data_IF_163216526614
#
_entry.id   IF_163216526614
#
_cell.length_a   1.000
_cell.length_b   1.000
_cell.length_c   1.000
_cell.angle_alpha   90.00
_cell.angle_beta   90.00
_cell.angle_gamma   90.00
#
_symmetry.space_group_name_H-M   'P 1'
#
loop_
_entity.id
_entity.type
_entity.pdbx_description
1 polymer ?
#
# COMPACT_ATOMS: atom_id res chain seq x y z
N UNK A 1 -1.18 -15.31 18.19
CA UNK A 1 -1.60 -15.58 16.98
C UNK A 1 -2.47 -15.11 16.95
N UNK A 2 -3.21 -14.04 15.38
CA UNK A 2 -3.43 -13.13 15.11
C UNK A 2 -4.67 -13.37 14.23
N UNK A 3 -5.59 -12.62 14.29
CA UNK A 3 -6.58 -12.57 12.70
C UNK A 3 -5.92 -12.03 11.85
N UNK A 4 -5.80 -12.62 10.82
CA UNK A 4 -5.68 -12.24 9.50
C UNK A 4 -6.80 -11.25 8.75
N UNK A 5 -8.38 -11.28 9.07
CA UNK A 5 -9.00 -10.59 8.35
C UNK A 5 -9.42 -11.18 7.02
N UNK A 6 -8.77 -12.87 6.76
CA UNK A 6 -9.34 -13.29 5.51
C UNK A 6 -9.85 -14.24 5.31
N UNK A 7 -11.30 -14.43 5.31
CA UNK A 7 -12.16 -15.55 5.49
C UNK A 7 -12.63 -16.42 4.08
N UNK A 8 -12.77 -17.51 4.36
CA UNK A 8 -13.93 -18.40 3.17
C UNK A 8 -14.73 -18.58 4.09
N UNK A 9 -16.25 -18.56 3.79
CA UNK A 9 -17.53 -18.65 4.44
C UNK A 9 -18.73 -19.52 3.59
N UNK A 10 -19.29 -20.34 4.35
CA UNK A 10 -20.58 -21.05 3.29
C UNK A 10 -21.06 -19.59 3.03
N UNK A 11 -21.99 -20.11 1.92
CA UNK A 11 -22.87 -19.52 1.78
C UNK A 11 -24.08 -19.48 2.09
N UNK A 12 -24.52 -20.48 3.13
CA UNK A 12 -25.70 -20.47 4.12
C UNK A 12 -24.89 -20.10 5.45
N UNK A 13 -24.14 -19.17 5.56
CA UNK A 13 -23.66 -18.52 7.03
C UNK A 13 -24.22 -17.01 6.13
N UNK A 14 -24.02 -16.35 5.02
CA UNK A 14 -24.51 -15.15 4.88
C UNK A 14 -25.63 -15.28 4.38
N UNK A 15 -26.21 -15.70 3.83
CA UNK A 15 -27.78 -15.99 3.03
C UNK A 15 -28.69 -16.01 4.76
N UNK A 16 -27.95 -16.06 5.97
CA UNK A 16 -29.02 -16.18 7.37
C UNK A 16 -28.37 -15.02 7.56
N UNK A 17 -27.79 -14.11 6.98
CA UNK A 17 -27.91 -12.59 7.92
C UNK A 17 -28.43 -11.41 7.17
N UNK A 18 -28.83 -11.10 8.34
CA UNK A 18 -29.92 -9.46 7.95
C UNK A 18 -29.22 -8.62 6.99
N UNK A 19 -30.14 -7.69 6.56
CA UNK A 19 -29.12 -6.62 5.26
C UNK A 19 -28.70 -5.43 6.35
N UNK A 20 -28.85 -5.91 8.26
CA UNK A 20 -28.45 -4.49 9.03
C UNK A 20 -27.22 -4.74 9.19
N UNK A 21 -26.22 -3.68 9.59
CA UNK A 21 -25.16 -3.71 10.10
C UNK A 21 -24.22 -5.12 10.84
N UNK A 22 -23.71 -5.78 10.75
CA UNK A 22 -23.06 -6.64 11.46
C UNK A 22 -21.77 -7.06 10.94
N UNK A 23 -20.78 -6.89 12.50
CA UNK A 23 -19.56 -7.57 12.65
C UNK A 23 -19.15 -9.10 12.50
N UNK A 24 -18.30 -9.70 11.14
CA UNK A 24 -18.16 -11.07 11.37
C UNK A 24 -17.90 -11.56 12.70
N UNK A 25 -16.95 -10.74 12.72
CA UNK A 25 -15.49 -11.41 14.40
C UNK A 25 -16.91 -11.60 15.60
N UNK A 26 -17.68 -10.25 15.61
CA UNK A 26 -18.33 -10.34 17.11
C UNK A 26 -19.81 -10.59 17.08
N UNK A 27 -20.25 -10.72 16.01
CA UNK A 27 -21.70 -10.66 16.05
C UNK A 27 -22.31 -12.22 15.21
N UNK A 28 -21.03 -12.67 14.07
CA UNK A 28 -21.33 -14.14 13.33
C UNK A 28 -20.08 -14.96 14.21
N UNK A 29 -19.27 -14.96 13.83
CA UNK A 29 -18.66 -16.06 14.02
C UNK A 29 -18.72 -16.91 15.72
N UNK A 30 -18.61 -16.35 17.12
CA UNK A 30 -18.49 -16.71 17.85
C UNK A 30 -19.70 -18.18 17.93
N UNK A 31 -20.94 -17.30 17.28
CA UNK A 31 -21.96 -18.53 16.78
C UNK A 31 -21.67 -19.89 16.20
N UNK A 32 -21.17 -19.53 15.35
CA UNK A 32 -20.19 -20.75 14.10
C UNK A 32 -19.37 -21.08 14.81
N UNK A 33 -18.74 -20.80 15.69
CA UNK A 33 -17.47 -21.12 16.37
C UNK A 33 -18.11 -22.44 17.69
N UNK A 34 -19.17 -21.56 18.31
CA UNK A 34 -20.09 -22.76 18.93
C UNK A 34 -20.68 -24.07 18.38
N UNK A 35 -21.00 -23.88 17.30
CA UNK A 35 -21.73 -24.87 16.80
C UNK A 35 -20.72 -25.79 16.02
N UNK A 36 -19.35 -25.76 16.00
CA UNK A 36 -18.19 -26.86 16.17
C UNK A 36 -18.03 -26.91 14.21
N UNK A 37 -18.06 -25.05 13.57
CA UNK A 37 -18.62 -25.56 12.33
C UNK A 37 -17.07 -24.44 11.77
N UNK A 38 -16.55 -23.79 12.85
CA UNK A 38 -15.32 -23.00 12.62
C UNK A 38 -13.66 -23.68 12.61
N UNK A 39 -13.46 -23.58 11.45
CA UNK A 39 -11.77 -23.82 11.49
C UNK A 39 -11.00 -22.71 11.21
N UNK A 40 -9.63 -23.08 11.38
CA UNK A 40 -8.31 -21.96 11.43
C UNK A 40 -7.47 -22.27 10.48
N UNK A 41 -7.00 -21.67 9.24
CA UNK A 41 -6.01 -21.82 9.11
C UNK A 41 -4.43 -21.23 8.96
N UNK A 42 -3.44 -21.95 9.99
CA UNK A 42 -2.17 -21.32 10.38
C UNK A 42 -1.41 -20.61 9.22
N UNK A 43 -1.52 -19.52 8.97
CA UNK A 43 -0.39 -19.18 8.36
C UNK A 43 0.72 -18.62 9.11
N UNK A 44 2.06 -19.05 8.14
CA UNK A 44 3.72 -18.91 8.71
C UNK A 44 4.14 -17.87 7.87
N UNK A 45 3.44 -17.11 6.96
CA UNK A 45 4.34 -16.39 5.85
C UNK A 45 4.52 -14.96 6.47
N UNK A 46 4.94 -13.93 5.91
CA UNK A 46 5.27 -12.49 6.14
C UNK A 46 3.47 -11.76 6.33
N UNK A 47 3.04 -11.41 7.02
CA UNK A 47 1.76 -10.67 7.27
C UNK A 47 2.31 -9.09 8.00
N UNK A 48 1.39 -8.34 7.16
CA UNK A 48 1.60 -6.51 6.95
C UNK A 48 0.27 -6.64 7.77
N UNK A 49 -0.30 -5.72 8.30
CA UNK A 49 -1.72 -4.87 8.28
C UNK A 49 -1.31 -3.49 7.43
N UNK A 50 -1.66 -2.93 6.75
CA UNK A 50 -1.23 -1.81 6.05
C UNK A 50 -1.96 -0.76 6.39
N UNK A 51 -2.98 -0.69 7.35
CA UNK A 51 -3.39 0.41 7.66
C UNK A 51 -3.66 1.55 8.41
N UNK A 52 -2.27 2.31 8.34
CA UNK A 52 -1.32 3.27 8.77
C UNK A 52 -0.50 3.40 7.63
N UNK A 53 -0.32 4.48 7.24
CA UNK A 53 0.91 5.26 5.91
C UNK A 53 1.95 4.41 6.49
N UNK A 54 2.55 4.45 7.81
CA UNK A 54 3.92 3.98 8.04
C UNK A 54 3.80 2.30 7.62
N UNK A 55 3.00 1.26 8.25
CA UNK A 55 2.65 0.09 7.61
C UNK A 55 2.21 0.46 5.99
N UNK A 56 1.91 0.81 5.79
CA UNK A 56 1.82 0.77 4.15
C UNK A 56 3.05 0.86 3.33
N UNK A 57 3.72 1.83 3.58
CA UNK A 57 5.54 1.96 3.19
C UNK A 57 5.90 0.42 3.61
N UNK A 58 6.05 -0.05 5.07
CA UNK A 58 6.75 -1.31 5.02
C UNK A 58 6.01 -2.08 3.92
N UNK A 59 5.06 -2.66 3.88
CA UNK A 59 4.39 -3.77 3.05
C UNK A 59 4.96 -3.26 1.59
N UNK A 60 4.38 -1.92 1.18
CA UNK A 60 5.37 -1.51 -0.19
C UNK A 60 6.81 -2.44 -0.32
N UNK A 61 7.77 -1.70 0.76
CA UNK A 61 9.24 -2.17 0.76
C UNK A 61 9.40 -3.75 0.68
N UNK A 62 8.44 -4.38 2.01
CA UNK A 62 8.52 -5.90 1.52
C UNK A 62 7.57 -6.75 0.20
N UNK A 63 6.66 -6.16 -0.34
CA UNK A 63 6.51 -6.28 -1.50
C UNK A 63 7.54 -6.31 -2.83
N UNK A 64 8.33 -5.17 -2.80
CA UNK A 64 9.72 -5.00 -3.54
C UNK A 64 10.52 -6.05 -3.11
N UNK A 65 10.68 -6.13 -2.63
CA UNK A 65 12.00 -7.78 -1.69
C UNK A 65 11.41 -9.11 -1.76
N UNK A 66 10.11 -8.79 -2.21
CA UNK A 66 9.61 -10.15 -2.35
C UNK A 66 9.40 -10.22 -4.03
N UNK A 67 9.56 -9.34 -4.64
CA UNK A 67 8.95 -9.22 -5.84
C UNK A 67 7.25 -9.39 -5.91
N UNK A 68 6.59 -9.28 -5.05
CA UNK A 68 5.23 -9.45 -5.00
C UNK A 68 4.35 -9.18 -5.73
N UNK A 69 4.89 -8.44 -7.05
CA UNK A 69 3.50 -7.61 -7.95
C UNK A 69 3.48 -8.53 -9.01
N UNK A 70 2.33 -8.36 -9.84
CA UNK A 70 1.80 -9.03 -10.85
C UNK A 70 2.16 -7.95 -12.34
N UNK A 71 2.11 -6.99 -12.20
CA UNK A 71 2.65 -5.46 -13.11
C UNK A 71 3.45 -4.44 -13.09
N UNK A 72 3.71 -3.90 -13.67
CA UNK A 72 5.42 -3.18 -13.45
C UNK A 72 6.48 -3.75 -13.51
N UNK A 73 7.28 -3.24 -13.11
CA UNK A 73 9.00 -3.96 -13.13
C UNK A 73 9.47 -3.53 -12.27
N UNK A 74 10.46 -4.04 -11.63
CA UNK A 74 11.70 -3.70 -10.01
C UNK A 74 12.85 -3.34 -11.24
N UNK A 75 13.41 -2.27 -11.27
CA UNK A 75 14.36 -1.22 -11.57
C UNK A 75 15.56 -1.04 -10.28
N UNK A 76 16.66 -1.65 -10.19
CA UNK A 76 17.81 -1.20 -8.56
C UNK A 76 16.58 -1.86 -7.24
N UNK A 77 16.23 -0.84 -6.63
CA UNK A 77 15.64 -1.23 -5.55
C UNK A 77 14.68 -0.70 -5.33
N UNK A 78 13.53 -0.75 -6.37
CA UNK A 78 12.52 0.09 -6.42
C UNK A 78 11.59 -0.60 -7.34
N UNK A 79 10.13 -0.35 -7.45
CA UNK A 79 9.46 -0.66 -8.52
C UNK A 79 8.67 0.29 -9.58
N UNK A 80 8.34 -0.20 -10.79
CA UNK A 80 7.95 0.86 -11.21
C UNK A 80 6.36 0.25 -11.94
N UNK A 81 5.38 1.40 -12.20
CA UNK A 81 4.57 0.64 -13.53
C UNK A 81 4.91 0.65 -14.41
N UNK A 82 5.49 1.60 -14.87
CA UNK A 82 6.43 1.49 -15.89
C UNK A 82 7.46 1.58 -15.93
N UNK A 83 8.15 0.47 -16.28
CA UNK A 83 10.23 0.60 -16.07
C UNK A 83 10.61 1.33 -16.67
N UNK A 84 10.27 1.86 -17.98
CA UNK A 84 10.90 3.22 -18.61
C UNK A 84 10.80 3.95 -18.05
N UNK A 85 10.28 4.81 -17.39
CA UNK A 85 10.00 5.97 -15.98
C UNK A 85 11.19 5.83 -15.07
N UNK A 86 12.03 4.60 -14.67
CA UNK A 86 12.67 5.01 -14.00
C UNK A 86 13.83 5.83 -14.22
N UNK A 87 13.97 6.60 -12.72
CA UNK A 87 14.89 7.15 -12.48
C UNK A 87 16.27 7.11 -11.73
N UNK A 88 17.36 7.89 -11.76
CA UNK A 88 18.39 7.83 -11.05
C UNK A 88 18.21 8.50 -9.84
N UNK A 89 18.55 7.88 -8.63
CA UNK A 89 18.38 8.76 -7.40
C UNK A 89 16.58 8.17 -6.52
N UNK A 90 16.01 7.06 -7.35
CA UNK A 90 14.78 5.92 -6.65
C UNK A 90 14.99 5.44 -5.74
N UNK A 91 15.37 4.81 -4.95
CA UNK A 91 15.87 3.20 -3.88
C UNK A 91 14.23 3.32 -3.01
N UNK A 92 14.23 1.92 -3.02
CA UNK A 92 13.27 1.30 -1.96
C UNK A 92 11.91 1.83 -2.23
N UNK A 93 11.06 2.70 -3.26
CA UNK A 93 10.39 3.40 -3.29
C UNK A 93 9.35 2.48 -4.41
N UNK A 94 8.37 3.14 -4.68
CA UNK A 94 7.30 2.68 -5.55
C UNK A 94 6.74 3.79 -5.95
N UNK A 95 6.46 3.61 -7.97
CA UNK A 95 6.30 4.68 -8.51
C UNK A 95 5.47 4.02 -9.30
N UNK A 96 3.62 4.85 -8.97
CA UNK A 96 2.36 4.70 -10.22
C UNK A 96 2.52 4.77 -11.52
N UNK A 97 1.34 4.86 -12.18
CA UNK A 97 1.52 5.53 -13.57
C UNK A 97 0.99 6.58 -13.93
N UNK A 98 1.35 7.27 -14.72
CA UNK A 98 1.42 8.67 -15.62
C UNK A 98 1.87 9.57 -14.66
N UNK A 99 2.85 8.90 -13.58
CA UNK A 99 4.17 10.08 -13.13
C UNK A 99 4.62 11.15 -13.73
N UNK A 100 4.93 12.30 -13.59
CA UNK A 100 5.93 13.34 -13.87
C UNK A 100 7.08 13.24 -12.68
N UNK A 101 8.23 12.77 -12.78
CA UNK A 101 9.28 12.94 -12.17
C UNK A 101 10.62 14.12 -12.75
N UNK A 102 10.51 15.05 -11.87
CA UNK A 102 11.47 16.15 -12.19
C UNK A 102 12.87 15.52 -12.45
N UNK A 103 14.24 16.24 -12.56
CA UNK A 103 15.13 16.00 -12.39
C UNK A 103 15.94 16.45 -11.21
N UNK A 104 17.23 15.43 -10.96
CA UNK A 104 17.77 15.94 -9.67
C UNK A 104 17.23 15.28 -8.22
N UNK A 105 16.12 14.59 -8.34
CA UNK A 105 15.55 14.10 -7.63
C UNK A 105 15.70 12.64 -6.70
N UNK A 106 16.01 12.93 -5.42
CA UNK A 106 16.30 12.17 -5.01
C UNK A 106 14.62 11.32 -4.03
N UNK A 107 14.57 9.94 -3.75
CA UNK A 107 13.21 9.27 -3.14
C UNK A 107 13.82 8.44 -2.71
N UNK A 108 13.27 8.34 -1.25
CA UNK A 108 14.16 6.96 -0.88
C UNK A 108 12.71 6.21 0.21
N UNK A 109 12.64 5.44 0.15
CA UNK A 109 10.92 4.35 1.23
C UNK A 109 9.86 4.66 0.91
N UNK A 110 9.49 5.79 -0.41
CA UNK A 110 8.38 6.35 -0.38
C UNK A 110 7.48 5.73 -1.69
N UNK A 111 6.52 6.03 -1.56
CA UNK A 111 5.34 5.60 -2.77
C UNK A 111 4.34 7.19 -3.30
N UNK A 112 4.95 6.79 -4.13
CA UNK A 112 4.81 7.60 -5.56
C UNK A 112 3.35 7.07 -6.32
N UNK A 113 2.00 8.03 -5.80
CA UNK A 113 0.62 7.42 -6.61
C UNK A 113 0.64 8.14 -7.93
N UNK A 114 -0.30 7.33 -8.66
CA UNK A 114 -0.57 7.59 -9.94
C UNK A 114 -0.96 9.33 -10.18
N UNK A 115 -0.12 9.26 -11.97
CA UNK A 115 -0.78 10.75 -12.07
C UNK A 115 0.32 11.90 -11.17
N UNK A 116 0.81 11.56 -9.91
CA UNK A 116 1.67 12.52 -8.92
C UNK A 116 2.25 13.29 -9.85
N UNK A 117 3.14 14.25 -9.43
CA UNK A 117 3.88 15.63 -10.21
C UNK A 117 4.73 15.63 -9.06
N UNK A 118 6.34 15.37 -9.43
CA UNK A 118 7.38 15.60 -8.31
C UNK A 118 8.04 16.89 -9.20
N UNK A 119 8.53 17.77 -8.76
CA UNK A 119 9.43 18.69 -9.30
C UNK A 119 10.93 18.84 -9.20
N UNK A 120 11.63 19.13 -10.34
CA UNK A 120 13.32 19.34 -9.59
C UNK A 120 13.63 19.40 -8.59
N UNK A 121 14.87 18.48 -8.27
CA UNK A 121 15.57 18.53 -7.01
C UNK A 121 14.94 18.47 -5.79
N UNK A 122 13.96 17.82 -6.23
CA UNK A 122 12.87 17.51 -4.65
C UNK A 122 13.46 16.19 -3.92
N UNK A 123 13.59 15.92 -2.86
CA UNK A 123 13.79 14.99 -1.73
C UNK A 123 12.23 14.69 -1.16
N UNK A 124 12.29 13.14 -0.87
CA UNK A 124 11.34 12.44 -0.49
C UNK A 124 12.05 11.62 0.67
N UNK A 125 11.52 11.34 1.97
CA UNK A 125 12.06 10.49 2.66
C UNK A 125 10.97 9.84 3.54
N UNK A 126 10.24 8.55 3.44
CA UNK A 126 9.67 7.90 3.83
C UNK A 126 8.39 8.77 3.50
N UNK A 127 8.00 9.00 1.95
CA UNK A 127 6.55 9.99 2.17
C UNK A 127 5.85 8.91 1.14
N UNK A 128 4.94 9.28 1.55
CA UNK A 128 3.71 8.89 0.56
C UNK A 128 2.51 9.83 -0.01
N UNK A 129 3.49 10.02 -0.95
CA UNK A 129 2.51 10.97 -1.97
C UNK A 129 1.01 10.48 -3.21
N UNK A 130 -0.11 11.09 -2.56
CA UNK A 130 -1.41 10.85 -3.07
C UNK A 130 -1.46 10.73 -4.27
N UNK A 131 -2.30 10.37 -5.04
CA UNK A 131 -2.72 9.99 -6.49
C UNK A 131 -3.06 11.82 -7.21
N UNK A 132 -2.27 12.23 -8.59
CA UNK A 132 -2.57 13.59 -8.68
C UNK A 132 -1.98 14.27 -8.18
N UNK A 133 -1.44 14.41 -6.74
CA UNK A 133 -0.62 15.63 -6.05
C UNK A 133 0.49 16.08 -6.65
N UNK A 134 1.06 17.35 -6.33
CA UNK A 134 2.16 17.85 -7.14
C UNK A 134 2.93 18.61 -5.72
N UNK A 135 4.35 17.94 -5.99
CA UNK A 135 5.32 18.28 -5.18
C UNK A 135 6.01 19.42 -5.69
N UNK A 136 6.28 20.55 -5.27
CA UNK A 136 7.28 21.72 -5.96
C UNK A 136 8.72 21.20 -6.09
N UNK A 137 9.38 22.34 -7.22
CA UNK A 137 10.60 21.80 -6.90
C UNK A 137 11.07 22.44 -6.28
N UNK A 138 12.42 22.08 -5.06
CA UNK A 138 13.55 22.07 -4.42
C UNK A 138 12.59 21.86 -2.92
N UNK A 139 11.68 21.09 -3.03
CA UNK A 139 10.83 20.52 -1.83
C UNK A 139 12.12 20.00 -1.18
N UNK A 140 11.90 19.62 0.17
CA UNK A 140 12.75 18.38 1.34
C UNK A 140 11.66 18.06 1.91
N UNK A 141 11.25 16.92 1.94
CA UNK A 141 9.78 16.53 2.60
C UNK A 141 10.37 14.85 3.37
N UNK A 142 9.74 14.45 4.38
CA UNK A 142 10.07 13.20 5.22
C UNK A 142 9.48 12.88 6.08
N UNK A 143 8.22 11.65 6.54
CA UNK A 143 7.99 11.47 7.14
C UNK A 143 6.38 12.11 6.56
N UNK A 144 5.96 11.77 5.81
CA UNK A 144 5.11 12.67 5.35
C UNK A 144 3.63 12.02 4.41
N UNK A 145 2.62 12.40 4.48
CA UNK A 145 1.40 11.83 3.98
C UNK A 145 1.32 13.34 2.73
N UNK A 146 1.36 13.06 1.78
CA UNK A 146 0.28 14.19 0.74
C UNK A 146 -0.58 13.51 0.27
N UNK A 147 -1.80 14.44 0.49
CA UNK A 147 -3.46 13.78 0.07
C UNK A 147 -3.42 13.94 -1.78
N UNK A 148 -4.84 13.21 -1.54
CA UNK A 148 -5.06 12.92 -3.04
C UNK A 148 -5.05 14.17 -4.17
N UNK A 149 -5.02 14.52 -5.19
CA UNK A 149 -5.10 15.88 -5.97
C UNK A 149 -4.50 17.09 -4.86
N UNK A 150 -3.48 16.84 -4.11
CA UNK A 150 -3.15 18.04 -3.10
C UNK A 150 -1.67 18.73 -3.79
N UNK A 151 -1.33 20.15 -3.78
CA UNK A 151 -0.60 20.80 -3.12
C UNK A 151 0.47 20.72 -2.45
N UNK A 152 1.76 20.35 -2.55
CA UNK A 152 2.65 20.53 -1.16
C UNK A 152 3.12 22.04 -1.42
N UNK A 153 3.08 22.72 -0.52
CA UNK A 153 3.22 24.24 0.20
C UNK A 153 4.12 24.54 0.72
#
# INVERSE_FOLDING_TARGET
>A
MINAGCYIVERSVIQGLSTEYHSMERDVFPGVAESGRMGGYRYSGRFIDAGTPTSYLEAMVAAIEDNSFNTGGIVGTSWYADPKMSKKGIENSAVGTECKLGDGIRVNRSAILDGARIGDNVYLDNCLVGRGSTVPANSHIVDMVIGFNQQYQ
#
